data_IF_412932415189
#
_entry.id   IF_412932415189
#
_cell.length_a   1.000
_cell.length_b   1.000
_cell.length_c   1.000
_cell.angle_alpha   90.00
_cell.angle_beta   90.00
_cell.angle_gamma   90.00
#
_symmetry.space_group_name_H-M   'P 1'
#
loop_
_entity.id
_entity.type
_entity.pdbx_description
1 polymer ?
#
# COMPACT_ATOMS: atom_id res chain seq x y z
N UNK A 1 0.56 -0.31 -30.98
CA UNK A 1 0.08 -0.45 -29.87
C UNK A 1 -1.32 -0.71 -30.05
N UNK A 2 -2.06 -1.47 -29.85
CA UNK A 2 -3.50 -1.98 -29.68
C UNK A 2 -3.98 -1.24 -28.58
N UNK A 3 -4.74 -0.21 -28.60
CA UNK A 3 -5.44 -0.20 -27.34
C UNK A 3 -6.31 -1.22 -26.82
N UNK A 4 -6.21 -1.48 -25.66
CA UNK A 4 -6.70 -2.94 -25.03
C UNK A 4 -8.20 -1.78 -24.72
N UNK A 5 -9.01 -2.28 -24.97
CA UNK A 5 -10.38 -1.71 -24.96
C UNK A 5 -10.19 -1.90 -23.05
N UNK A 6 -10.35 -0.90 -22.18
CA UNK A 6 -10.82 -0.73 -20.53
C UNK A 6 -12.25 -1.62 -20.72
N UNK A 7 -12.48 -2.53 -20.70
CA UNK A 7 -13.11 -3.52 -20.41
C UNK A 7 -14.13 -3.85 -19.24
N UNK A 8 -13.73 -2.49 -18.22
CA UNK A 8 -14.31 -2.05 -17.50
C UNK A 8 -15.59 -1.57 -16.82
N UNK A 9 -15.90 -1.81 -16.46
CA UNK A 9 -17.52 -0.80 -16.19
C UNK A 9 -17.06 0.67 -15.12
N UNK A 10 -17.50 1.25 -15.81
CA UNK A 10 -17.39 3.18 -15.27
C UNK A 10 -17.88 3.17 -14.04
N UNK A 11 -18.87 2.48 -13.97
CA UNK A 11 -18.96 2.82 -12.27
C UNK A 11 -18.15 1.96 -11.20
N UNK A 12 -17.84 0.93 -11.78
CA UNK A 12 -16.49 -0.12 -10.78
C UNK A 12 -15.21 0.45 -10.94
N UNK A 13 -14.88 1.16 -11.56
CA UNK A 13 -13.65 2.19 -12.14
C UNK A 13 -14.04 3.53 -11.19
N UNK A 14 -14.96 4.20 -10.87
CA UNK A 14 -15.35 5.24 -9.98
C UNK A 14 -15.57 4.27 -8.58
N UNK A 15 -15.47 3.61 -8.30
CA UNK A 15 -15.56 2.82 -7.07
C UNK A 15 -14.10 2.87 -6.52
N UNK A 16 -13.39 2.21 -7.56
CA UNK A 16 -11.98 1.74 -7.35
C UNK A 16 -11.44 3.35 -6.57
N UNK A 17 -11.50 4.30 -7.67
CA UNK A 17 -10.76 5.82 -7.39
C UNK A 17 -11.35 6.07 -6.40
N UNK A 18 -12.59 5.93 -5.64
CA UNK A 18 -13.04 6.76 -4.29
C UNK A 18 -12.28 6.02 -3.26
N UNK A 19 -12.11 4.27 -3.43
CA UNK A 19 -11.27 3.76 -2.62
C UNK A 19 -9.69 4.56 -2.82
N UNK A 20 -9.04 4.90 -3.95
CA UNK A 20 -7.48 5.03 -3.90
C UNK A 20 -7.25 6.63 -3.23
N UNK A 21 -8.26 7.30 -3.66
CA UNK A 21 -8.35 9.04 -2.95
C UNK A 21 -7.55 8.77 -1.52
N UNK A 22 -6.39 9.71 -1.88
CA UNK A 22 -5.94 9.84 -0.10
C UNK A 22 -6.91 10.64 1.20
N UNK A 23 -8.00 10.94 0.43
CA UNK A 23 -8.88 11.47 1.89
C UNK A 23 -10.11 10.20 2.18
N UNK A 24 -9.71 9.37 1.31
CA UNK A 24 -10.53 7.96 1.64
C UNK A 24 -10.31 7.40 3.43
N UNK A 25 -11.23 7.56 4.51
CA UNK A 25 -10.70 7.24 5.83
C UNK A 25 -10.33 6.24 6.56
N UNK A 26 -9.54 5.58 5.51
CA UNK A 26 -8.76 4.04 6.58
C UNK A 26 -7.42 4.42 7.30
N UNK A 27 -6.99 5.96 7.17
CA UNK A 27 -6.16 5.98 8.33
C UNK A 27 -4.49 6.59 8.01
N UNK A 28 -4.37 5.98 6.89
CA UNK A 28 -3.46 5.96 6.04
C UNK A 28 -2.49 7.39 6.57
N UNK A 29 -3.65 8.17 6.49
CA UNK A 29 -2.82 9.92 6.41
C UNK A 29 -2.06 9.66 8.00
N UNK A 30 -1.89 9.41 8.76
CA UNK A 30 -1.42 9.17 10.08
C UNK A 30 -0.06 8.13 10.01
N UNK A 31 0.25 7.63 8.76
CA UNK A 31 1.35 6.88 9.18
C UNK A 31 2.82 7.53 7.95
N UNK A 32 3.87 7.45 8.84
CA UNK A 32 4.99 8.34 7.55
C UNK A 32 5.53 7.06 7.07
N UNK A 33 5.28 5.95 7.37
CA UNK A 33 6.46 4.74 6.76
C UNK A 33 7.48 4.72 6.46
N UNK A 34 8.21 5.22 7.93
CA UNK A 34 9.56 5.50 8.19
C UNK A 34 10.02 6.86 7.60
N UNK A 35 9.19 7.86 7.50
CA UNK A 35 9.86 9.30 6.38
C UNK A 35 10.59 10.08 7.67
N UNK A 36 8.97 9.46 9.14
CA UNK A 36 9.03 10.74 10.18
C UNK A 36 10.77 10.85 10.40
N UNK A 37 11.59 9.37 11.12
CA UNK A 37 12.96 9.29 11.24
C UNK A 37 13.86 10.01 10.68
N UNK A 38 13.64 9.86 9.26
CA UNK A 38 14.59 10.78 8.16
C UNK A 38 14.52 12.32 8.47
N UNK A 39 13.44 12.45 8.61
CA UNK A 39 12.88 13.80 9.00
C UNK A 39 14.04 14.18 10.42
N UNK A 40 13.79 13.26 11.69
CA UNK A 40 14.05 13.98 12.87
C UNK A 40 15.75 13.94 12.69
N UNK A 41 16.34 12.83 12.04
CA UNK A 41 17.61 12.94 11.14
C UNK A 41 18.24 13.93 10.39
N UNK A 42 17.13 14.90 10.18
CA UNK A 42 17.72 15.74 9.12
C UNK A 42 18.26 15.02 7.68
N UNK A 43 17.71 14.27 7.25
CA UNK A 43 18.50 13.39 6.15
C UNK A 43 16.88 13.67 5.23
N UNK A 44 15.88 14.50 5.36
CA UNK A 44 14.90 14.99 4.77
C UNK A 44 14.65 16.10 5.00
N UNK A 45 15.06 17.20 4.28
CA UNK A 45 14.72 18.77 4.50
C UNK A 45 13.72 19.25 3.67
N UNK A 46 13.89 19.02 2.30
CA UNK A 46 13.33 19.63 1.20
C UNK A 46 12.94 19.24 -0.19
N UNK A 47 12.09 19.15 -0.85
CA UNK A 47 11.57 18.52 -1.97
C UNK A 47 13.12 17.24 -2.55
N UNK A 48 13.76 17.68 -2.78
CA UNK A 48 15.01 16.81 -3.54
C UNK A 48 15.31 15.69 -3.02
N UNK A 49 15.49 15.98 -1.22
CA UNK A 49 15.72 14.77 -0.25
C UNK A 49 14.81 13.89 -0.52
N UNK A 50 13.54 14.28 -0.39
CA UNK A 50 12.10 13.49 -0.43
C UNK A 50 12.08 12.64 -1.69
N UNK A 51 12.41 13.42 -2.67
CA UNK A 51 12.29 12.85 -3.75
C UNK A 51 13.37 11.65 -3.90
N UNK A 52 14.36 12.09 -3.62
CA UNK A 52 15.31 10.25 -3.74
C UNK A 52 14.89 9.84 -2.84
N UNK A 53 14.39 9.87 -1.96
CA UNK A 53 13.85 8.94 -0.64
C UNK A 53 12.78 7.65 -1.30
N UNK A 54 11.68 9.06 -1.47
CA UNK A 54 10.44 8.39 -2.34
C UNK A 54 10.66 7.38 -3.83
N UNK A 55 12.02 8.02 -4.09
CA UNK A 55 11.79 6.52 -5.17
C UNK A 55 12.69 5.36 -4.84
N UNK A 56 13.53 5.52 -4.06
CA UNK A 56 14.11 4.28 -3.11
C UNK A 56 13.03 3.61 -2.18
N UNK A 57 12.20 4.05 -1.93
CA UNK A 57 10.88 3.49 -1.36
C UNK A 57 10.24 2.77 -1.84
N UNK A 58 10.02 3.29 -3.54
CA UNK A 58 8.99 2.36 -4.17
C UNK A 58 9.70 1.45 -4.62
N UNK A 59 11.09 1.15 -5.24
CA UNK A 59 12.22 0.66 -5.86
C UNK A 59 12.74 -0.68 -5.06
N UNK A 60 12.26 -0.27 -3.78
CA UNK A 60 13.04 -1.42 -2.29
C UNK A 60 11.70 -1.90 -1.58
N UNK A 61 11.39 -0.93 -0.99
CA UNK A 61 10.15 -1.50 0.08
C UNK A 61 8.71 -1.43 -0.50
N UNK A 62 8.39 -0.75 -1.04
CA UNK A 62 6.82 -1.11 -2.04
C UNK A 62 6.98 -2.10 -2.69
N UNK A 63 7.88 -2.22 -4.03
CA UNK A 63 7.98 -3.30 -4.42
C UNK A 63 7.83 -4.68 -4.34
N UNK A 64 8.76 -5.32 -3.29
CA UNK A 64 8.48 -6.79 -2.98
C UNK A 64 7.73 -6.50 -1.70
N UNK A 65 7.04 -5.27 -0.92
CA UNK A 65 6.08 -5.61 0.23
C UNK A 65 4.78 -5.87 -0.67
N UNK A 66 4.13 -4.42 -0.67
CA UNK A 66 2.64 -4.30 -1.13
C UNK A 66 2.52 -4.50 -2.51
N UNK A 67 3.51 -4.13 -3.12
CA UNK A 67 3.14 -4.40 -4.80
C UNK A 67 3.38 -5.46 -4.88
N UNK A 68 4.10 -6.28 -4.76
CA UNK A 68 4.67 -7.90 -4.72
C UNK A 68 3.12 -8.80 -4.24
N UNK A 69 3.14 -8.22 -3.06
CA UNK A 69 1.58 -8.59 -2.47
C UNK A 69 0.21 -8.94 -3.29
N UNK A 70 0.45 -7.77 -3.93
CA UNK A 70 -1.31 -7.20 -5.04
C UNK A 70 -1.05 -8.49 -5.87
N UNK A 71 0.20 -8.70 -6.15
CA UNK A 71 0.41 -9.67 -7.92
C UNK A 71 0.26 -10.73 -7.50
N UNK A 72 0.86 -11.27 -6.39
CA UNK A 72 0.33 -12.61 -5.94
C UNK A 72 -1.35 -12.25 -5.47
N UNK A 73 -1.49 -11.84 -4.79
CA UNK A 73 -3.06 -11.96 -3.81
C UNK A 73 -4.32 -11.64 -5.30
N UNK A 74 -3.67 -11.01 -6.24
CA UNK A 74 -4.78 -11.03 -7.41
C UNK A 74 -4.65 -12.80 -8.60
N UNK A 75 -3.43 -13.37 -8.23
CA UNK A 75 -3.37 -14.20 -8.95
C UNK A 75 -4.14 -15.45 -8.19
N UNK A 76 -3.99 -15.47 -6.28
CA UNK A 76 -4.84 -16.59 -5.83
C UNK A 76 -6.62 -16.28 -5.68
N UNK A 77 -6.76 -15.25 -6.18
CA UNK A 77 -8.33 -14.71 -5.84
C UNK A 77 -8.48 -15.20 -7.52
N UNK A 78 -8.23 -15.18 -8.54
CA UNK A 78 -8.28 -15.99 -9.66
C UNK A 78 -8.52 -17.27 -9.75
N UNK A 79 -7.54 -17.86 -9.29
CA UNK A 79 -7.30 -19.19 -8.91
C UNK A 79 -8.56 -19.77 -7.95
N UNK A 80 -9.09 -19.02 -7.20
CA UNK A 80 -9.73 -19.67 -5.81
C UNK A 80 -9.12 -19.87 -4.51
N UNK A 81 -7.30 -19.72 -4.69
CA UNK A 81 -6.66 -20.59 -3.48
C UNK A 81 -6.53 -19.34 -2.77
N UNK A 82 -7.69 -19.56 -1.90
CA UNK A 82 -7.50 -18.62 -0.35
C UNK A 82 -6.70 -18.54 0.70
N UNK A 83 -6.37 -20.21 0.59
CA UNK A 83 -4.93 -20.50 1.55
C UNK A 83 -3.90 -20.14 1.03
N UNK A 84 -3.32 -19.75 0.24
CA UNK A 84 -2.37 -18.61 -0.29
C UNK A 84 -2.33 -17.10 0.11
N UNK A 85 -3.97 -16.66 0.25
CA UNK A 85 -3.51 -15.31 0.53
C UNK A 85 -3.39 -15.77 2.28
N UNK A 86 -3.99 -16.27 2.52
CA UNK A 86 -3.72 -16.41 4.44
C UNK A 86 -2.49 -16.57 4.20
N UNK A 87 -1.77 -17.23 3.90
CA UNK A 87 -0.20 -17.12 3.92
C UNK A 87 0.74 -16.27 3.87
N UNK A 88 0.36 -15.61 2.40
CA UNK A 88 1.31 -14.05 1.90
C UNK A 88 0.90 -12.76 3.42
N UNK A 89 -1.02 -12.85 4.00
CA UNK A 89 -1.16 -11.95 4.66
C UNK A 89 -0.21 -12.31 6.20
N UNK A 90 0.84 -13.56 6.03
CA UNK A 90 1.76 -14.37 7.32
C UNK A 90 2.50 -13.75 7.15
N UNK A 91 3.23 -14.27 5.54
CA UNK A 91 4.46 -13.74 5.42
C UNK A 91 4.87 -12.42 5.91
N UNK A 92 4.10 -11.56 4.79
CA UNK A 92 4.14 -9.82 5.18
C UNK A 92 4.25 -9.25 6.17
N UNK A 93 2.87 -9.65 7.35
CA UNK A 93 3.08 -9.52 8.35
C UNK A 93 4.14 -9.68 9.35
N UNK A 94 4.68 -11.13 9.18
CA UNK A 94 6.37 -11.25 10.02
C UNK A 94 7.50 -10.86 9.43
N UNK A 95 7.03 -10.25 8.05
CA UNK A 95 8.21 -9.60 7.82
C UNK A 95 8.81 -8.40 8.41
N UNK A 96 7.39 -7.46 8.54
CA UNK A 96 7.25 -6.55 9.11
C UNK A 96 7.56 -5.99 10.80
N UNK A 97 9.26 -5.56 11.16
CA UNK A 97 9.74 -5.75 12.00
C UNK A 97 9.27 -4.96 13.18
N UNK A 98 9.09 -3.47 12.77
CA UNK A 98 8.33 -2.66 13.91
C UNK A 98 7.17 -2.92 14.13
N UNK A 99 6.67 -2.85 15.52
CA UNK A 99 5.52 -2.99 16.17
C UNK A 99 4.43 -2.54 15.85
N UNK A 100 4.80 -0.70 15.79
CA UNK A 100 3.69 0.22 15.55
C UNK A 100 3.46 0.11 14.31
N UNK A 101 4.15 -0.57 13.25
CA UNK A 101 4.05 -0.07 11.35
C UNK A 101 3.03 -1.66 11.43
N UNK A 102 3.36 -3.00 12.12
CA UNK A 102 2.28 -4.13 11.97
C UNK A 102 1.32 -3.52 12.39
N UNK A 103 0.61 -2.47 13.71
CA UNK A 103 -0.04 -2.85 14.37
C UNK A 103 -1.37 -1.52 13.79
N UNK A 104 -0.57 -0.48 13.18
CA UNK A 104 -0.77 0.37 12.24
C UNK A 104 -1.35 -0.22 10.69
N UNK A 105 -0.99 -1.07 10.52
CA UNK A 105 -1.60 -2.02 9.09
C UNK A 105 -2.72 -2.64 9.32
N UNK A 106 -2.77 -3.14 10.96
CA UNK A 106 -3.88 -4.36 11.01
C UNK A 106 -5.40 -3.59 11.35
N UNK A 107 -4.43 -2.10 11.64
CA UNK A 107 -5.92 -0.86 11.98
C UNK A 107 -6.31 -0.69 11.05
N UNK A 108 -5.52 -0.50 9.87
CA UNK A 108 -5.89 0.35 8.58
C UNK A 108 -6.79 -0.58 7.48
N UNK A 109 -5.78 -2.20 7.62
CA UNK A 109 -6.79 -2.81 6.93
C UNK A 109 -8.31 -2.73 7.51
N UNK A 110 -8.58 -3.20 8.88
CA UNK A 110 -9.82 -3.35 9.63
C UNK A 110 -10.88 -2.35 9.21
N UNK A 111 -10.48 -0.97 9.24
CA UNK A 111 -11.11 0.08 9.29
C UNK A 111 -11.33 0.30 7.73
N UNK A 112 -10.65 -0.47 6.57
CA UNK A 112 -10.84 -0.87 5.08
C UNK A 112 -11.95 -1.38 5.14
N UNK A 113 -11.94 -2.75 5.39
CA UNK A 113 -13.17 -3.68 5.37
C UNK A 113 -14.01 -3.06 5.93
N UNK A 114 -14.78 -2.00 6.91
CA UNK A 114 -15.46 -1.66 7.47
C UNK A 114 -15.99 -0.78 7.05
N UNK A 115 -15.20 -0.08 6.19
CA UNK A 115 -15.69 1.13 4.94
C UNK A 115 -16.41 0.30 3.70
N UNK A 116 -15.69 -0.64 3.28
CA UNK A 116 -16.04 -1.15 1.80
C UNK A 116 -17.26 -2.12 2.29
N UNK A 117 -17.39 -2.65 3.52
CA UNK A 117 -18.72 -3.30 3.74
C UNK A 117 -19.56 -2.38 3.89
N UNK A 118 -19.67 -1.13 4.53
CA UNK A 118 -20.51 -0.22 4.70
C UNK A 118 -21.25 1.02 3.49
N UNK A 119 -20.13 0.96 2.54
CA UNK A 119 -20.40 1.07 1.22
C UNK A 119 -21.30 0.74 0.08
N UNK A 120 -20.43 -1.01 0.14
CA UNK A 120 -20.44 -1.24 -1.15
C UNK A 120 -20.92 -2.82 -0.86
N UNK A 121 -21.65 -2.86 0.44
CA UNK A 121 -22.22 -4.64 1.11
C UNK A 121 -21.13 -5.08 1.17
N UNK A 122 -22.07 -6.33 1.29
CA UNK A 122 -21.05 -7.49 1.63
C UNK A 122 -20.41 -8.31 0.45
N UNK A 123 -18.91 -8.08 0.19
CA UNK A 123 -18.13 -8.80 -0.91
C UNK A 123 -17.49 -10.10 0.13
N UNK A 124 -18.07 -11.34 -0.94
CA UNK A 124 -18.17 -12.66 0.21
C UNK A 124 -16.73 -12.99 0.40
N UNK A 125 -15.51 -12.39 -0.32
CA UNK A 125 -13.96 -12.67 0.20
C UNK A 125 -13.53 -11.98 1.38
N UNK A 126 -14.28 -10.65 1.49
CA UNK A 126 -14.03 -9.38 2.53
C UNK A 126 -14.61 -10.12 4.18
N UNK A 127 -15.83 -11.16 3.49
CA UNK A 127 -16.30 -11.53 4.66
C UNK A 127 -15.50 -12.89 5.20
N UNK A 128 -15.01 -13.34 4.59
CA UNK A 128 -14.41 -14.59 4.70
C UNK A 128 -12.74 -14.44 5.10
N UNK A 129 -12.52 -13.15 4.51
CA UNK A 129 -10.89 -12.75 5.08
C UNK A 129 -11.04 -11.87 6.80
N UNK A 130 -12.49 -11.53 6.82
CA UNK A 130 -12.39 -10.50 8.30
C UNK A 130 -12.68 -11.89 9.45
N UNK A 131 -13.50 -13.15 8.47
CA UNK A 131 -13.97 -14.36 9.99
C UNK A 131 -12.43 -14.48 10.10
N UNK A 132 -11.51 -15.17 8.87
CA UNK A 132 -10.08 -15.44 9.31
C UNK A 132 -9.33 -14.40 10.67
N UNK A 133 -9.43 -12.96 10.21
CA UNK A 133 -9.08 -12.41 11.14
C UNK A 133 -8.94 -12.53 12.52
N UNK A 134 -10.61 -12.80 12.58
CA UNK A 134 -11.15 -13.10 14.15
C UNK A 134 -10.85 -14.48 14.69
N UNK A 135 -10.62 -15.05 13.39
CA UNK A 135 -9.94 -16.38 14.14
C UNK A 135 -8.63 -16.66 14.45
N UNK A 136 -8.02 -15.48 14.11
CA UNK A 136 -6.48 -15.29 13.95
C UNK A 136 -5.28 -16.06 13.15
N UNK A 137 -5.88 -16.48 11.84
CA UNK A 137 -5.73 -17.41 11.01
C UNK A 137 -4.75 -16.64 9.81
N UNK A 138 -5.54 -14.73 9.73
CA UNK A 138 -5.10 -13.71 9.39
C UNK A 138 -4.65 -12.81 10.33
N UNK A 139 -3.96 -11.89 9.91
CA UNK A 139 -3.51 -11.12 10.76
C UNK A 139 -4.06 -9.38 10.11
N UNK A 140 -4.50 -8.93 8.81
CA UNK A 140 -5.11 -8.11 8.32
C UNK A 140 -3.93 -6.93 7.43
N UNK A 141 -4.11 -7.10 6.31
CA UNK A 141 -3.49 -6.22 5.62
C UNK A 141 -4.26 -4.92 4.21
N UNK A 142 -4.03 -4.16 4.14
CA UNK A 142 -4.60 -3.04 3.20
C UNK A 142 -4.47 -3.52 2.21
N UNK A 143 -3.37 -3.84 1.50
CA UNK A 143 -3.14 -4.60 0.32
C UNK A 143 -3.92 -5.74 -0.26
N UNK A 144 -3.85 -6.44 0.68
CA UNK A 144 -5.58 -8.07 0.36
C UNK A 144 -6.56 -7.22 0.32
N UNK A 145 -6.80 -6.40 1.32
CA UNK A 145 -8.30 -5.99 1.13
C UNK A 145 -8.81 -5.26 0.00
N UNK A 146 -7.61 -4.31 -0.55
CA UNK A 146 -7.70 -3.54 -1.56
C UNK A 146 -7.79 -4.68 -2.98
N UNK A 147 -6.81 -5.66 -2.78
CA UNK A 147 -7.01 -6.92 -4.22
C UNK A 147 -8.27 -7.61 -4.14
N UNK A 148 -9.14 -7.72 -2.85
CA UNK A 148 -10.07 -8.65 -2.82
C UNK A 148 -11.38 -7.65 -3.72
N UNK A 149 -11.60 -6.54 -2.95
CA UNK A 149 -12.16 -5.23 -3.65
C UNK A 149 -11.94 -4.91 -5.06
N UNK A 150 -10.76 -4.64 -5.62
CA UNK A 150 -10.48 -4.34 -7.16
C UNK A 150 -10.57 -5.95 -7.53
N UNK A 151 -10.47 -7.02 -7.73
CA UNK A 151 -11.25 -8.19 -8.12
C UNK A 151 -11.89 -8.59 -8.15
N UNK A 152 -13.24 -8.14 -7.02
CA UNK A 152 -14.78 -7.88 -7.04
C UNK A 152 -15.44 -7.07 -8.21
N UNK A 153 -14.77 -6.65 -8.25
CA UNK A 153 -15.30 -4.87 -9.53
C UNK A 153 -14.42 -5.04 -10.74
N UNK A 154 -13.68 -6.31 -11.05
CA UNK A 154 -13.44 -6.61 -12.09
C UNK A 154 -12.14 -6.19 -12.91
N UNK A 155 -11.28 -5.38 -12.06
CA UNK A 155 -9.78 -4.65 -12.13
C UNK A 155 -8.86 -5.84 -12.40
N UNK A 156 -8.32 -5.88 -13.55
CA UNK A 156 -7.19 -6.74 -13.59
C UNK A 156 -5.85 -6.33 -12.76
N UNK A 157 -5.02 -7.20 -13.02
CA UNK A 157 -3.95 -7.24 -12.10
C UNK A 157 -3.11 -5.94 -11.90
N UNK A 158 -2.52 -5.47 -13.43
CA UNK A 158 -2.05 -4.48 -13.62
C UNK A 158 -2.58 -2.84 -12.96
N UNK A 159 -3.50 -3.01 -13.00
CA UNK A 159 -4.38 -1.67 -12.68
C UNK A 159 -4.50 -1.86 -11.42
N UNK A 160 -5.06 -2.49 -10.76
CA UNK A 160 -4.92 -3.08 -9.31
C UNK A 160 -3.64 -2.80 -8.70
N UNK A 161 -2.15 -2.88 -9.24
CA UNK A 161 -1.06 -2.46 -8.55
C UNK A 161 -1.19 -1.03 -9.15
N UNK A 162 -0.96 -0.62 -10.46
CA UNK A 162 -0.99 0.95 -10.40
C UNK A 162 -1.49 1.46 -9.78
N UNK A 163 -3.18 1.41 -9.34
CA UNK A 163 -3.91 2.05 -8.66
C UNK A 163 -3.66 2.01 -7.24
N UNK A 164 -3.57 0.51 -6.81
CA UNK A 164 -2.97 1.10 -5.40
C UNK A 164 -1.45 1.79 -5.02
N UNK A 165 -0.38 1.55 -5.77
CA UNK A 165 0.72 2.06 -6.05
C UNK A 165 0.72 3.61 -5.76
N UNK A 166 -0.15 4.07 -6.77
CA UNK A 166 -0.76 5.33 -6.91
C UNK A 166 -0.99 5.91 -5.68
N UNK A 167 -2.57 5.55 -4.59
CA UNK A 167 -3.14 6.17 -3.85
C UNK A 167 -1.78 6.01 -2.52
N UNK A 168 -0.89 5.09 -2.41
CA UNK A 168 0.20 4.77 -1.49
C UNK A 168 1.33 6.36 -1.28
N UNK A 169 1.22 6.33 -2.97
CA UNK A 169 2.20 7.39 -3.27
C UNK A 169 1.35 8.74 -3.03
N UNK A 170 0.38 9.26 -3.30
CA UNK A 170 -0.92 10.26 -3.06
C UNK A 170 -0.62 10.96 -1.63
N UNK A 171 -0.78 9.91 -0.79
CA UNK A 171 -0.88 9.70 0.58
C UNK A 171 0.72 10.23 1.10
N UNK A 172 1.60 9.46 1.27
CA UNK A 172 2.86 9.60 1.15
C UNK A 172 3.32 11.30 1.20
N UNK A 173 2.58 11.83 -0.67
CA UNK A 173 3.16 13.18 -0.71
C UNK A 173 2.65 14.13 -0.42
N UNK A 174 0.98 13.75 -0.26
CA UNK A 174 0.56 14.96 0.91
C UNK A 174 0.82 14.66 2.62
N UNK A 175 1.77 13.51 3.31
CA UNK A 175 2.07 13.53 4.25
C UNK A 175 3.43 14.45 4.44
N UNK A 176 4.31 14.48 3.41
CA UNK A 176 5.34 14.84 3.25
C UNK A 176 5.39 16.78 3.09
N UNK A 177 4.36 17.10 2.62
CA UNK A 177 3.88 18.39 2.45
C UNK A 177 3.28 18.92 3.61
N UNK A 178 2.79 18.45 4.63
CA UNK A 178 2.47 18.65 6.35
C UNK A 178 3.72 19.19 6.86
N UNK A 179 4.80 17.85 6.42
CA UNK A 179 6.30 17.75 7.47
C UNK A 179 7.49 18.12 7.04
N UNK A 180 7.10 18.77 5.46
CA UNK A 180 8.85 19.36 5.13
C UNK A 180 8.01 20.72 4.54
N UNK A 181 8.71 21.42 4.03
CA UNK A 181 8.66 22.59 2.93
C UNK A 181 8.63 22.69 1.71
N UNK A 182 7.90 21.40 1.34
CA UNK A 182 7.46 21.07 -0.09
C UNK A 182 6.16 21.91 -0.92
N UNK A 183 6.68 22.57 -1.72
CA UNK A 183 5.30 23.12 -1.91
C UNK A 183 4.04 22.28 -2.61
N UNK A 184 3.09 22.71 -3.14
CA UNK A 184 1.98 21.73 -3.55
C UNK A 184 2.03 21.49 -5.05
N UNK A 185 2.93 22.34 -5.74
CA UNK A 185 3.56 22.13 -7.52
C UNK A 185 4.19 21.15 -7.25
N UNK A 186 5.17 21.27 -6.45
CA UNK A 186 6.25 20.30 -5.72
C UNK A 186 6.08 19.12 -5.81
N UNK A 187 5.61 19.17 -5.27
CA UNK A 187 4.56 17.41 -4.33
C UNK A 187 3.29 16.59 -5.85
N UNK A 188 3.13 17.80 -6.70
CA UNK A 188 2.49 16.80 -7.66
C UNK A 188 3.33 16.93 -9.19
N UNK A 189 4.31 17.06 -9.12
CA UNK A 189 5.62 17.21 -9.65
C UNK A 189 6.01 15.68 -9.82
N UNK A 190 6.83 15.25 -8.05
CA UNK A 190 6.88 14.46 -7.95
C UNK A 190 6.10 12.84 -7.70
N UNK A 191 4.76 13.56 -7.60
CA UNK A 191 3.58 11.95 -7.98
C UNK A 191 3.57 12.45 -9.42
N UNK A 192 3.71 12.86 -10.06
CA UNK A 192 3.59 12.59 -11.69
C UNK A 192 4.97 11.69 -12.11
N UNK A 193 5.63 12.30 -11.22
CA UNK A 193 7.14 10.74 -11.92
C UNK A 193 7.20 9.71 -11.57
N UNK A 194 6.71 9.64 -10.01
CA UNK A 194 6.37 8.43 -9.53
C UNK A 194 5.28 7.26 -10.47
N UNK A 195 4.31 7.89 -11.16
CA UNK A 195 3.05 7.65 -11.73
C UNK A 195 4.23 6.77 -13.19
N UNK A 196 4.61 7.46 -13.59
CA UNK A 196 5.88 6.56 -14.64
C UNK A 196 6.41 5.44 -13.91
N UNK A 197 6.83 5.52 -13.09
CA UNK A 197 7.93 4.39 -12.32
C UNK A 197 7.13 3.17 -12.10
N UNK A 198 5.34 3.08 -11.13
CA UNK A 198 5.27 2.20 -11.43
C UNK A 198 5.27 1.15 -12.64
N UNK A 199 4.58 1.49 -13.60
CA UNK A 199 4.58 0.71 -14.99
C UNK A 199 5.97 0.05 -14.93
N UNK A 200 7.48 0.49 -14.33
CA UNK A 200 8.35 0.25 -14.86
C UNK A 200 8.96 -0.48 -13.49
N UNK A 201 8.21 -0.70 -12.05
CA UNK A 201 8.19 -1.68 -11.35
C UNK A 201 7.45 -2.66 -11.29
N UNK A 202 6.26 -2.40 -11.69
CA UNK A 202 5.07 -3.59 -12.20
C UNK A 202 5.89 -4.74 -13.23
N UNK A 203 6.86 -4.20 -14.46
CA UNK A 203 7.52 -4.78 -15.43
C UNK A 203 8.32 -5.99 -14.72
N UNK A 204 9.09 -5.36 -13.50
CA UNK A 204 10.07 -5.91 -12.91
C UNK A 204 9.61 -7.28 -12.40
N UNK A 205 8.40 -7.04 -11.39
CA UNK A 205 8.54 -8.12 -10.67
C UNK A 205 6.38 -8.83 -10.96
N UNK A 206 6.25 -8.91 -12.08
CA UNK A 206 5.15 -9.43 -12.58
C UNK A 206 5.34 -10.80 -12.66
N UNK A 207 6.58 -11.47 -12.72
CA UNK A 207 6.79 -12.68 -13.36
C UNK A 207 7.70 -13.29 -11.64
N UNK A 208 7.84 -12.67 -10.68
CA UNK A 208 8.39 -12.93 -9.28
C UNK A 208 7.45 -13.63 -8.88
N UNK A 209 7.83 -14.51 -7.99
CA UNK A 209 7.21 -15.79 -6.80
C UNK A 209 7.16 -15.21 -5.17
N UNK A 210 6.84 -15.53 -4.16
CA UNK A 210 6.43 -15.46 -3.48
C UNK A 210 8.05 -15.54 -2.22
N UNK A 211 8.67 -16.02 -2.77
CA UNK A 211 10.13 -15.92 -2.33
C UNK A 211 10.88 -14.46 -2.22
N UNK A 212 10.08 -13.93 -2.98
CA UNK A 212 10.20 -12.65 -3.03
C UNK A 212 9.32 -11.37 -1.62
N UNK A 213 8.53 -11.84 -1.29
CA UNK A 213 7.68 -11.08 -0.43
C UNK A 213 8.06 -10.91 0.63
N UNK A 214 8.15 -9.48 0.83
CA UNK A 214 8.69 -9.13 2.19
C UNK A 214 9.66 -8.67 2.24
N UNK A 215 10.79 -8.85 1.12
CA UNK A 215 11.67 -8.54 1.00
C UNK A 215 11.89 -7.09 1.38
N UNK A 216 12.67 -6.27 2.32
CA UNK A 216 12.24 -4.90 2.83
C UNK A 216 13.80 -4.20 2.53
N UNK A 217 14.00 -3.06 2.52
CA UNK A 217 14.93 -2.13 2.35
C UNK A 217 15.39 -1.66 4.14
N UNK A 218 16.14 -2.29 4.66
CA UNK A 218 17.21 -1.98 6.13
C UNK A 218 16.79 -0.50 6.37
N UNK A 219 16.90 0.01 5.93
CA UNK A 219 17.20 1.64 6.08
C UNK A 219 15.39 2.17 6.85
N UNK A 220 14.83 1.46 5.70
CA UNK A 220 13.29 1.79 6.22
C UNK A 220 12.71 0.63 7.35
N UNK A 221 12.99 -0.45 7.42
CA UNK A 221 12.81 -1.26 8.82
C UNK A 221 13.66 -0.60 9.96
N UNK A 222 14.72 0.12 10.04
CA UNK A 222 15.72 0.81 10.92
C UNK A 222 15.02 1.99 11.20
N UNK A 223 14.33 2.38 10.11
CA UNK A 223 13.64 4.29 10.69
C UNK A 223 12.16 4.29 11.63
N UNK A 224 11.45 3.01 10.89
CA UNK A 224 10.22 2.22 11.39
C UNK A 224 10.45 2.15 12.84
N UNK A 225 11.53 1.02 13.39
CA UNK A 225 11.85 0.79 14.78
C UNK A 225 11.94 1.58 15.59
N UNK A 226 13.20 2.94 14.72
CA UNK A 226 13.43 3.95 15.54
C UNK A 226 12.10 4.63 16.19
N UNK A 227 11.41 4.97 15.30
CA UNK A 227 10.40 5.63 15.39
C UNK A 227 9.45 5.20 16.53
N UNK A 228 9.50 3.99 16.98
CA UNK A 228 8.97 3.75 18.66
C UNK A 228 9.23 4.42 20.08
N UNK A 229 10.41 4.55 19.56
CA UNK A 229 11.48 5.57 20.80
C UNK A 229 11.51 7.09 20.34
N UNK A 230 10.67 7.83 19.53
CA UNK A 230 10.74 8.37 19.05
C UNK A 230 10.28 9.38 19.71
N UNK A 231 10.93 10.80 20.70
CA UNK A 231 10.25 11.64 21.84
C UNK A 231 8.90 12.86 21.47
N UNK A 232 9.04 12.90 19.82
CA UNK A 232 8.50 13.88 19.01
C UNK A 232 8.20 13.49 18.05
N UNK A 233 6.64 13.47 17.90
CA UNK A 233 5.87 12.88 16.63
C UNK A 233 4.95 13.66 16.01
N UNK A 234 4.76 13.54 14.33
CA UNK A 234 3.72 14.02 13.93
C UNK A 234 2.75 13.10 13.70
N UNK A 235 3.43 11.72 13.27
CA UNK A 235 2.54 10.43 12.52
C UNK A 235 2.45 9.23 13.59
N UNK A 236 2.04 8.48 13.07
CA UNK A 236 1.57 7.27 14.88
C UNK A 236 2.80 5.94 14.09
N UNK A 237 3.39 5.93 13.01
CA UNK A 237 4.06 5.35 13.00
C UNK A 237 4.87 5.34 11.73
#
# INVERSE_FOLDING_TARGET
MSKSELNIDKLSLLEVFQVCDSTFPIGTFNHSFGMENYLSDRRIKKAPEFEIWFKNYFDNQFKYSEGLLILLCMQALKEGDFVKICEYDKIITMSTLATETRNGTKLIAKQMIRLLKGIYGDIKMLVRYEEEIKEKKCFGSPAIVFSMFAFEKGIDVEDAFILYGYSIASTMVQNAVRAIPLGQMEGQIILHNISERLFSIYEKIKDLDEEYLGASMIGIELAQIRHESQESRLFMS
#
